data_IF_510343755229
#
_entry.id   IF_510343755229
#
_cell.length_a   1.000
_cell.length_b   1.000
_cell.length_c   1.000
_cell.angle_alpha   90.00
_cell.angle_beta   90.00
_cell.angle_gamma   90.00
#
_symmetry.space_group_name_H-M   'P 1'
#
loop_
_entity.id
_entity.type
_entity.pdbx_description
1 polymer ?
#
# COMPACT_ATOMS: atom_id res chain seq x y z
N UNK A 1 2.97 9.11 -0.55
CA UNK A 1 3.10 7.52 0.28
C UNK A 1 2.94 8.08 2.20
N UNK A 2 1.59 7.83 2.27
CA UNK A 2 1.28 7.71 3.70
C UNK A 2 1.78 7.02 4.46
N UNK A 3 1.28 6.75 6.13
CA UNK A 3 1.81 6.01 7.05
C UNK A 3 0.90 6.22 8.24
N UNK A 4 -0.03 5.25 8.97
CA UNK A 4 -0.92 5.10 10.10
C UNK A 4 -0.21 4.21 10.38
N UNK A 5 -0.11 3.56 12.10
CA UNK A 5 0.27 2.24 12.20
C UNK A 5 -0.98 2.25 14.01
N UNK A 6 -1.13 1.43 14.17
CA UNK A 6 -1.57 0.43 15.45
C UNK A 6 -1.44 -0.18 15.98
N UNK A 7 -1.87 -0.57 17.52
CA UNK A 7 -1.39 -1.69 17.89
C UNK A 7 -3.05 -2.60 17.76
N UNK A 8 -4.32 -1.97 17.44
CA UNK A 8 -5.50 -2.27 17.39
C UNK A 8 -6.24 -2.43 15.96
N UNK A 9 -6.12 -3.95 15.24
CA UNK A 9 -6.62 -4.10 14.01
C UNK A 9 -8.07 -3.94 13.66
N UNK A 10 -8.75 -3.72 14.23
CA UNK A 10 -10.11 -3.40 13.98
C UNK A 10 -10.34 -1.70 13.76
N UNK A 11 -9.32 -0.87 14.24
CA UNK A 11 -9.18 0.57 14.24
C UNK A 11 -8.71 0.69 12.68
N UNK A 12 -7.31 -0.04 12.52
CA UNK A 12 -6.75 -0.53 11.09
C UNK A 12 -8.08 -0.42 10.00
N UNK A 13 -8.90 -1.16 10.24
CA UNK A 13 -10.11 -1.58 9.53
C UNK A 13 -10.91 -0.67 9.10
N UNK A 14 -11.28 -0.20 10.21
CA UNK A 14 -12.25 0.84 10.23
C UNK A 14 -11.94 2.24 9.36
N UNK A 15 -10.25 2.29 9.48
CA UNK A 15 -9.60 3.47 8.61
C UNK A 15 -9.14 3.06 7.47
N UNK A 16 -8.76 1.87 7.10
CA UNK A 16 -8.89 1.40 6.04
C UNK A 16 -10.53 1.98 5.05
N UNK A 17 -11.60 1.51 5.53
CA UNK A 17 -13.21 1.33 4.79
C UNK A 17 -13.28 2.52 4.41
N UNK A 18 -12.32 3.67 5.50
CA UNK A 18 -13.03 5.06 5.47
C UNK A 18 -11.86 5.88 4.28
N UNK A 19 -10.59 5.28 4.30
CA UNK A 19 -9.53 5.66 3.43
C UNK A 19 -9.08 5.37 1.90
N UNK A 20 -9.78 4.38 1.82
CA UNK A 20 -9.97 3.67 0.57
C UNK A 20 -10.21 4.71 -0.39
N UNK A 21 -11.91 4.45 -0.08
CA UNK A 21 -13.01 5.54 -1.22
C UNK A 21 -12.27 7.27 -0.83
N UNK A 22 -11.77 7.98 -0.56
CA UNK A 22 -11.15 9.23 0.11
C UNK A 22 -9.84 9.00 -0.97
N UNK A 23 -9.58 8.46 -0.96
CA UNK A 23 -8.12 8.45 -1.25
C UNK A 23 -7.88 8.09 -2.94
N UNK A 24 -8.89 6.94 -3.64
CA UNK A 24 -9.52 7.18 -5.03
C UNK A 24 -10.06 8.44 -5.73
N UNK A 25 -10.91 9.04 -4.66
CA UNK A 25 -11.46 10.51 -5.04
C UNK A 25 -10.17 11.74 -4.98
N UNK A 26 -9.24 11.37 -3.94
CA UNK A 26 -8.16 12.65 -4.27
C UNK A 26 -7.46 12.09 -5.31
N UNK A 27 -6.81 10.93 -5.93
CA UNK A 27 -6.44 10.71 -6.91
C UNK A 27 -7.21 11.00 -8.36
N UNK A 28 -8.06 11.07 -8.33
CA UNK A 28 -8.98 11.68 -9.90
C UNK A 28 -8.74 13.30 -10.03
N UNK A 29 -8.50 13.61 -8.51
CA UNK A 29 -7.87 15.35 -8.29
C UNK A 29 -6.88 15.69 -8.40
N UNK A 30 -5.98 14.91 -8.40
CA UNK A 30 -4.52 14.93 -7.83
C UNK A 30 -3.46 14.77 -9.67
N UNK A 31 -2.09 15.51 -9.27
CA UNK A 31 -1.28 15.16 -10.42
C UNK A 31 -0.16 14.18 -10.26
N UNK A 32 -0.66 12.74 -9.21
CA UNK A 32 -0.01 12.18 -9.13
C UNK A 32 -0.09 11.04 -9.58
N UNK A 33 1.03 9.87 -10.37
CA UNK A 33 0.31 8.69 -10.84
C UNK A 33 0.08 7.64 -10.41
N UNK A 34 1.09 7.65 -8.68
CA UNK A 34 0.41 6.67 -8.03
C UNK A 34 0.25 7.11 -6.40
N UNK A 35 -0.58 6.97 -5.73
CA UNK A 35 -0.68 6.90 -4.16
C UNK A 35 -0.48 5.88 -3.97
N UNK A 36 0.09 5.80 -1.95
CA UNK A 36 0.14 4.20 -1.29
C UNK A 36 0.06 4.69 0.05
N UNK A 37 -0.78 4.34 1.18
CA UNK A 37 -0.96 4.37 2.29
C UNK A 37 -0.74 2.92 2.87
N UNK A 38 0.21 3.21 4.00
CA UNK A 38 0.38 1.94 5.25
C UNK A 38 -0.36 2.38 6.22
N UNK A 39 -1.00 1.10 6.48
CA UNK A 39 -1.88 0.44 7.74
C UNK A 39 -1.01 -0.53 8.22
N UNK A 40 -0.25 0.33 9.06
CA UNK A 40 0.97 -0.50 10.06
C UNK A 40 0.09 -1.62 11.52
N UNK A 41 0.33 -2.73 11.16
CA UNK A 41 -0.22 -3.32 12.68
C UNK A 41 1.21 -3.58 13.39
N UNK A 42 1.48 -2.88 14.59
CA UNK A 42 2.54 -2.72 15.44
C UNK A 42 2.68 -3.90 16.13
N UNK A 43 1.79 -4.82 16.58
CA UNK A 43 1.94 -5.99 17.05
C UNK A 43 2.49 -7.20 16.27
N UNK A 44 1.67 -7.19 14.86
CA UNK A 44 1.83 -8.26 13.88
C UNK A 44 3.12 -8.16 12.97
N UNK A 45 3.76 -6.44 13.33
CA UNK A 45 4.85 -6.37 12.31
C UNK A 45 4.39 -6.72 10.91
N UNK A 46 3.25 -6.17 10.31
CA UNK A 46 2.65 -6.68 9.34
C UNK A 46 1.86 -4.90 8.70
N UNK A 47 2.20 -4.75 7.33
CA UNK A 47 1.13 -3.57 6.82
C UNK A 47 0.34 -4.04 6.36
N UNK A 48 -1.01 -3.81 5.77
CA UNK A 48 -1.99 -3.54 5.19
C UNK A 48 -1.82 -2.48 4.29
N UNK A 49 -0.96 -2.54 2.85
CA UNK A 49 -0.59 -1.37 2.09
C UNK A 49 -2.04 -0.55 0.90
N UNK A 50 -2.35 0.36 1.10
CA UNK A 50 -3.17 0.89 -0.28
C UNK A 50 -2.87 1.30 -1.26
N UNK A 51 -3.16 1.02 -2.44
CA UNK A 51 -2.19 1.47 -3.51
C UNK A 51 -3.51 2.00 -4.65
N UNK A 52 -3.05 2.94 -4.65
CA UNK A 52 -4.51 3.66 -5.83
C UNK A 52 -3.40 4.26 -6.83
N UNK A 53 -4.22 4.12 -8.21
CA UNK A 53 -3.19 4.73 -9.41
C UNK A 53 -3.04 3.56 -10.30
N UNK A 54 -2.57 3.96 -11.51
CA UNK A 54 -2.81 2.81 -12.61
C UNK A 54 -1.62 2.15 -12.61
N UNK A 55 -1.17 1.19 -12.80
CA UNK A 55 0.35 -0.23 -12.47
C UNK A 55 0.05 0.09 -10.64
N UNK A 56 0.07 0.74 -9.91
CA UNK A 56 0.56 1.15 -8.60
C UNK A 56 1.00 -0.58 -7.78
N UNK A 57 -0.50 -1.25 -8.20
CA UNK A 57 -0.34 -2.64 -7.17
C UNK A 57 0.54 -3.89 -8.42
N UNK A 58 0.87 -3.79 -9.60
CA UNK A 58 1.88 -4.24 -10.40
C UNK A 58 3.16 -4.06 -9.45
N UNK A 59 3.27 -2.53 -9.50
CA UNK A 59 4.95 -1.90 -8.77
C UNK A 59 4.91 -2.86 -7.70
N UNK A 60 3.80 -2.43 -6.82
CA UNK A 60 4.00 -3.34 -5.37
C UNK A 60 4.45 -5.03 -5.57
N UNK A 61 3.38 -5.59 -6.03
CA UNK A 61 3.78 -7.14 -6.57
C UNK A 61 5.33 -6.85 -6.81
N UNK A 62 5.52 -6.57 -7.81
CA UNK A 62 6.83 -6.68 -8.40
C UNK A 62 8.09 -6.07 -7.55
N UNK A 63 8.48 -5.15 -6.91
CA UNK A 63 8.80 -4.67 -5.71
C UNK A 63 9.18 -5.60 -4.96
N UNK A 64 8.22 -6.54 -4.11
CA UNK A 64 8.10 -7.54 -3.28
C UNK A 64 8.16 -8.43 -3.44
N UNK A 65 8.45 -9.28 -5.47
CA UNK A 65 8.11 -9.95 -5.49
C UNK A 65 7.14 -11.59 -5.23
N UNK A 66 6.06 -10.73 -5.40
CA UNK A 66 4.74 -11.61 -4.62
C UNK A 66 4.74 -12.43 -5.86
N UNK A 67 3.69 -13.65 -5.72
CA UNK A 67 3.79 -14.41 -6.79
C UNK A 67 2.42 -13.88 -7.82
N UNK A 68 2.67 -14.68 -9.02
CA UNK A 68 1.90 -13.84 -10.36
C UNK A 68 0.70 -14.65 -9.73
N UNK A 69 -0.52 -13.54 -9.60
CA UNK A 69 -2.24 -13.89 -9.50
C UNK A 69 -2.01 -13.98 -8.14
N UNK A 70 -1.51 -13.46 -7.07
CA UNK A 70 -1.83 -13.28 -5.42
C UNK A 70 -2.80 -12.29 -5.33
N UNK A 71 -2.93 -11.68 -6.60
CA UNK A 71 -3.82 -10.48 -6.01
C UNK A 71 -4.69 -10.44 -7.63
N UNK A 72 -5.82 -9.63 -7.49
CA UNK A 72 -7.03 -9.35 -8.72
C UNK A 72 -6.00 -7.94 -9.02
N UNK A 73 -5.41 -7.61 -10.19
CA UNK A 73 -4.78 -6.15 -10.81
C UNK A 73 -5.89 -5.23 -11.23
N UNK A 74 -6.14 -4.22 -10.38
CA UNK A 74 -6.38 -2.73 -10.42
C UNK A 74 -6.08 -1.81 -10.24
N UNK A 75 -6.60 -0.47 -10.66
CA UNK A 75 -6.40 0.97 -10.20
C UNK A 75 -6.44 1.00 -9.00
N UNK A 76 -7.12 0.36 -8.19
CA UNK A 76 -7.24 0.71 -6.45
C UNK A 76 -7.48 -0.73 -5.94
N UNK A 77 -6.37 -1.02 -4.89
CA UNK A 77 -6.83 -2.43 -4.64
C UNK A 77 -5.60 -1.94 -2.94
N UNK A 78 -5.17 -3.20 -2.46
CA UNK A 78 -4.56 -3.53 -1.06
C UNK A 78 -4.01 -5.25 -1.00
N UNK A 79 -2.59 -4.83 -0.63
CA UNK A 79 -1.90 -5.58 -0.86
C UNK A 79 -0.98 -5.81 1.04
N UNK A 80 -1.13 -7.09 1.09
CA UNK A 80 -0.92 -7.35 2.71
C UNK A 80 0.72 -7.80 2.71
N UNK A 81 1.55 -6.56 3.36
CA UNK A 81 3.05 -7.08 3.32
C UNK A 81 3.36 -7.03 4.72
N UNK A 82 3.67 -8.37 5.08
CA UNK A 82 4.09 -9.11 5.94
C UNK A 82 5.45 -8.81 6.46
N UNK A 83 5.82 -8.30 7.84
CA UNK A 83 7.76 -7.80 8.31
C UNK A 83 7.28 -6.51 7.84
N UNK A 84 6.92 -5.98 6.84
CA UNK A 84 7.07 -4.63 6.68
C UNK A 84 6.22 -3.87 7.09
N UNK A 85 7.21 -2.65 8.16
CA UNK A 85 6.42 -1.71 9.03
C UNK A 85 7.60 -0.41 8.89
N UNK A 86 8.44 0.05 7.75
CA UNK A 86 9.30 0.87 7.90
C UNK A 86 8.44 1.77 6.31
N UNK A 87 8.10 2.83 6.21
CA UNK A 87 7.95 3.57 4.86
C UNK A 87 9.35 3.89 4.28
N UNK A 88 10.55 4.54 5.19
CA UNK A 88 11.93 5.19 4.88
C UNK A 88 12.69 3.59 4.55
N UNK A 89 12.46 2.58 5.58
CA UNK A 89 13.83 1.38 5.17
C UNK A 89 13.25 0.61 4.54
N UNK A 90 11.84 0.29 4.40
CA UNK A 90 11.50 -0.93 3.75
C UNK A 90 10.68 -0.07 2.37
N UNK A 91 9.58 0.41 2.60
CA UNK A 91 8.73 0.85 1.15
C UNK A 91 9.54 1.46 0.34
N UNK A 92 9.47 2.77 0.62
CA UNK A 92 10.28 3.31 -0.38
C UNK A 92 11.63 2.62 -1.06
N UNK A 93 12.27 2.14 -0.49
CA UNK A 93 13.84 1.30 -1.30
C UNK A 93 12.86 0.78 -2.15
N UNK A 94 12.04 -0.63 -1.83
CA UNK A 94 11.86 -1.51 -2.52
C UNK A 94 10.89 -0.67 -4.09
N UNK A 95 10.07 0.50 -3.60
CA UNK A 95 8.84 0.55 -4.72
C UNK A 95 10.44 1.38 -5.59
N UNK A 96 11.25 1.86 -5.31
CA UNK A 96 12.78 2.53 -5.92
C UNK A 96 13.14 1.86 -6.94
N UNK A 97 13.36 0.37 -6.44
CA UNK A 97 14.40 -0.58 -7.19
C UNK A 97 13.14 -1.38 -7.75
N UNK A 98 11.44 -1.52 -7.91
CA UNK A 98 10.76 -1.91 -8.37
C UNK A 98 10.63 -1.43 -9.96
N UNK A 99 10.64 0.19 -10.16
CA UNK A 99 10.32 0.89 -10.81
C UNK A 99 11.73 1.06 -11.88
N UNK A 100 12.93 0.41 -11.56
CA UNK A 100 14.24 0.51 -12.09
C UNK A 100 14.20 -0.85 -13.08
N UNK A 101 13.49 -1.78 -12.39
CA UNK A 101 13.53 -2.96 -13.27
C UNK A 101 12.58 -3.10 -13.95
#
# INVERSE_FOLDING_TARGET
IGQISSLNEEELSEIESRLMPFLIKLHENSEEDMMFFMLTNILEQSTRLICVGQGAMSLVMKAFRLEEGSYDVSDAGVIELTSVVSRKKQLVPSLVVGIQM
#
